data_IF_649379325652
#
_entry.id   IF_649379325652
#
_cell.length_a   1.000
_cell.length_b   1.000
_cell.length_c   1.000
_cell.angle_alpha   90.00
_cell.angle_beta   90.00
_cell.angle_gamma   90.00
#
_symmetry.space_group_name_H-M   'P 1'
#
loop_
_entity.id
_entity.type
_entity.pdbx_description
1 polymer ?
#
# COMPACT_ATOMS: atom_id res chain seq x y z
N UNK A 1 10.37 6.99 1.42
CA UNK A 1 10.48 7.20 2.82
C UNK A 1 9.44 7.99 3.93
N UNK A 2 9.28 9.07 3.19
CA UNK A 2 8.53 9.92 4.02
C UNK A 2 6.52 9.29 3.88
N UNK A 3 6.51 8.92 3.15
CA UNK A 3 5.13 7.91 3.03
C UNK A 3 4.85 7.04 3.59
N UNK A 4 5.93 5.70 4.06
CA UNK A 4 5.70 5.21 5.30
C UNK A 4 6.12 5.59 6.49
N UNK A 5 6.88 6.91 6.74
CA UNK A 5 6.75 7.66 8.01
C UNK A 5 5.35 8.52 8.13
N UNK A 6 4.72 8.96 7.01
CA UNK A 6 3.27 9.62 7.32
C UNK A 6 2.04 8.48 7.95
N UNK A 7 2.26 7.38 6.51
CA UNK A 7 1.06 6.65 6.63
C UNK A 7 1.27 5.60 7.80
N UNK A 8 2.80 5.02 7.76
CA UNK A 8 2.67 3.74 9.06
C UNK A 8 2.40 4.28 10.39
N UNK A 9 2.56 6.13 10.94
CA UNK A 9 2.86 6.84 11.95
C UNK A 9 0.86 6.84 12.12
N UNK A 10 0.14 6.85 11.20
CA UNK A 10 -1.15 7.18 11.07
C UNK A 10 -1.55 5.83 11.72
N UNK A 11 -1.43 4.50 11.30
CA UNK A 11 -1.68 3.45 11.12
C UNK A 11 -0.87 2.97 13.15
N UNK A 12 0.01 2.99 13.38
CA UNK A 12 0.62 2.95 14.50
C UNK A 12 -0.18 3.70 15.62
N UNK A 13 -0.06 4.90 15.51
CA UNK A 13 -1.05 5.86 16.70
C UNK A 13 -2.66 5.49 16.86
N UNK A 14 -3.03 5.07 15.62
CA UNK A 14 -4.89 4.55 15.72
C UNK A 14 -5.03 3.01 16.38
N UNK A 15 -4.42 2.14 15.64
CA UNK A 15 -4.22 0.81 15.76
C UNK A 15 -3.07 -0.28 16.68
N UNK A 16 -2.16 0.39 16.85
CA UNK A 16 -0.68 0.01 17.51
C UNK A 16 0.21 -0.43 16.52
N UNK A 17 1.44 -0.54 17.22
CA UNK A 17 2.55 -0.75 16.83
C UNK A 17 2.71 -2.50 16.22
N UNK A 18 2.26 -3.14 16.86
CA UNK A 18 1.55 -4.66 16.40
C UNK A 18 0.87 -4.81 15.25
N UNK A 19 -0.23 -3.85 14.90
CA UNK A 19 -0.73 -3.94 13.45
C UNK A 19 -0.04 -3.23 12.58
N UNK A 20 0.85 -2.37 12.78
CA UNK A 20 1.94 -1.69 11.94
C UNK A 20 2.64 -2.85 11.46
N UNK A 21 3.30 -3.48 12.22
CA UNK A 21 4.50 -4.57 11.91
C UNK A 21 3.78 -5.29 11.13
N UNK A 22 2.57 -6.35 11.62
CA UNK A 22 1.68 -7.13 10.94
C UNK A 22 1.76 -6.56 9.43
N UNK A 23 1.26 -5.34 9.26
CA UNK A 23 0.92 -5.03 7.92
C UNK A 23 2.23 -4.69 7.01
N UNK A 24 3.40 -4.43 7.41
CA UNK A 24 4.92 -4.13 6.99
C UNK A 24 4.96 -5.42 6.51
N UNK A 25 4.86 -6.57 7.38
CA UNK A 25 5.25 -7.71 6.85
C UNK A 25 4.46 -8.56 5.74
N UNK A 26 2.95 -8.33 5.78
CA UNK A 26 2.35 -9.11 4.99
C UNK A 26 2.39 -8.56 3.53
N UNK A 27 1.92 -7.34 4.05
CA UNK A 27 2.37 -6.59 2.61
C UNK A 27 3.91 -6.55 1.72
N UNK A 28 4.72 -6.57 2.72
CA UNK A 28 6.34 -6.52 1.90
C UNK A 28 6.11 -7.77 1.24
N UNK A 29 6.03 -8.69 2.07
CA UNK A 29 6.10 -10.27 1.34
C UNK A 29 5.11 -10.73 0.10
N UNK A 30 3.63 -10.00 0.42
CA UNK A 30 2.75 -10.10 -0.88
C UNK A 30 3.35 -9.73 -2.15
N UNK A 31 3.61 -7.96 -2.04
CA UNK A 31 3.90 -7.31 -2.54
C UNK A 31 5.46 -7.84 -3.52
N UNK A 32 5.67 -8.13 -2.98
CA UNK A 32 7.32 -8.96 -3.28
C UNK A 32 7.38 -9.55 -4.22
N UNK A 33 6.01 -11.07 -3.66
CA UNK A 33 5.68 -12.11 -4.02
C UNK A 33 4.64 -12.14 -5.58
N UNK A 34 4.16 -10.70 -5.52
CA UNK A 34 3.68 -10.22 -6.68
C UNK A 34 4.27 -10.36 -7.81
N UNK A 35 5.59 -9.32 -7.96
CA UNK A 35 5.94 -9.10 -8.55
C UNK A 35 7.34 -9.75 -9.20
N UNK A 36 7.53 -11.18 -7.67
CA UNK A 36 8.56 -12.02 -8.20
C UNK A 36 7.47 -13.24 -9.52
N UNK A 37 5.95 -12.90 -9.76
CA UNK A 37 5.46 -13.87 -10.56
C UNK A 37 4.36 -13.19 -11.51
N UNK A 38 5.06 -12.14 -11.56
CA UNK A 38 5.01 -11.14 -12.79
C UNK A 38 5.60 -11.28 -13.94
N UNK A 39 4.55 -11.75 -15.04
CA UNK A 39 5.12 -11.54 -16.24
C UNK A 39 6.55 -10.72 -16.68
N UNK A 40 6.71 -9.61 -16.55
CA UNK A 40 8.00 -8.86 -16.63
C UNK A 40 8.74 -9.60 -15.65
N UNK A 41 8.87 -10.32 -15.00
CA UNK A 41 10.10 -10.68 -14.18
C UNK A 41 10.32 -12.08 -14.79
N UNK A 42 9.18 -13.23 -15.18
CA UNK A 42 9.36 -14.26 -15.38
C UNK A 42 9.61 -14.34 -16.84
N UNK A 43 9.88 -13.28 -17.77
CA UNK A 43 10.42 -13.45 -19.04
C UNK A 43 11.30 -12.74 -18.88
N UNK A 44 12.13 -11.84 -18.01
CA UNK A 44 13.30 -10.97 -18.12
C UNK A 44 14.40 -12.06 -17.84
N UNK A 45 14.32 -13.28 -17.06
CA UNK A 45 15.36 -13.80 -16.30
C UNK A 45 15.85 -13.48 -14.79
N UNK A 46 14.66 -13.45 -13.99
CA UNK A 46 14.97 -12.73 -12.91
C UNK A 46 15.73 -11.12 -12.50
N UNK A 47 14.79 -10.32 -12.49
CA UNK A 47 15.35 -9.38 -12.39
C UNK A 47 15.75 -9.09 -11.05
N UNK A 48 16.74 -8.84 -10.54
CA UNK A 48 16.83 -7.71 -8.86
C UNK A 48 15.78 -7.08 -8.62
N UNK A 49 14.92 -7.36 -8.11
CA UNK A 49 13.77 -6.26 -7.60
C UNK A 49 13.65 -6.19 -6.04
N UNK A 50 12.75 -5.54 -5.25
CA UNK A 50 13.03 -5.00 -3.72
C UNK A 50 12.64 -4.07 -3.89
N UNK A 51 11.89 -3.60 -2.26
CA UNK A 51 11.39 -2.48 -1.96
C UNK A 51 10.36 -2.44 -1.02
N UNK A 52 10.53 -1.32 -0.25
CA UNK A 52 9.30 -0.72 0.51
C UNK A 52 8.05 -0.10 0.02
N UNK A 53 8.28 -0.03 -1.64
CA UNK A 53 7.72 0.91 -2.05
C UNK A 53 5.98 0.40 -2.02
N UNK A 54 6.09 -1.21 -2.77
CA UNK A 54 5.12 -1.92 -2.39
C UNK A 54 4.54 -1.91 -1.41
N UNK A 55 4.98 -1.69 0.12
CA UNK A 55 4.36 -1.49 1.61
C UNK A 55 4.23 0.02 1.55
N UNK A 56 4.44 0.86 0.91
CA UNK A 56 3.69 2.25 0.68
C UNK A 56 2.28 2.56 0.04
N UNK A 57 2.25 1.39 -0.78
CA UNK A 57 0.68 1.30 -1.61
C UNK A 57 0.10 0.31 -0.72
N UNK A 58 0.63 -0.65 -0.38
CA UNK A 58 -0.78 -1.36 0.47
C UNK A 58 -0.83 -0.01 1.87
N UNK A 59 0.00 0.54 3.00
CA UNK A 59 -0.23 1.34 3.31
C UNK A 59 -1.31 1.97 2.94
N UNK A 60 -1.34 2.71 2.02
CA UNK A 60 -2.36 4.05 1.45
C UNK A 60 -3.61 3.07 0.77
N UNK A 61 -3.58 1.50 0.58
CA UNK A 61 -4.92 0.91 0.48
C UNK A 61 -5.41 0.56 1.83
N UNK A 62 -4.47 0.24 2.43
CA UNK A 62 -5.24 -0.07 4.32
C UNK A 62 -6.12 1.00 5.20
N UNK A 63 -4.99 2.38 4.62
CA UNK A 63 -5.88 3.66 5.64
C UNK A 63 -6.96 4.11 5.01
N UNK A 64 -6.80 4.03 3.72
CA UNK A 64 -7.70 4.89 2.71
C UNK A 64 -9.03 3.55 2.63
N UNK A 65 -9.27 2.38 3.00
CA UNK A 65 -10.44 1.77 3.02
C UNK A 65 -10.76 1.66 4.34
N UNK A 66 -9.84 1.56 5.25
CA UNK A 66 -10.28 1.92 6.83
C UNK A 66 -10.80 2.89 6.88
N UNK A 67 -10.44 4.26 6.54
CA UNK A 67 -10.60 5.71 7.10
C UNK A 67 -12.32 6.07 6.26
N UNK A 68 -12.54 5.21 5.19
CA UNK A 68 -13.79 4.85 4.48
C UNK A 68 -14.52 4.35 4.59
N UNK A 69 -14.41 3.33 5.15
CA UNK A 69 -15.30 2.25 5.75
C UNK A 69 -15.85 2.55 7.20
N UNK A 70 -14.46 3.36 8.12
CA UNK A 70 -14.93 3.58 9.58
C UNK A 70 -14.95 5.47 10.14
N UNK A 71 -14.89 6.06 8.77
CA UNK A 71 -15.27 6.91 8.79
C UNK A 71 -14.53 7.65 9.48
N UNK A 72 -12.93 7.19 10.10
CA UNK A 72 -12.30 7.64 11.04
C UNK A 72 -11.31 8.73 10.49
N UNK A 73 -11.20 10.02 10.98
CA UNK A 73 -10.21 10.92 10.34
C UNK A 73 -8.94 10.52 10.41
N UNK A 74 -8.49 9.99 11.70
CA UNK A 74 -7.29 9.62 12.11
C UNK A 74 -6.58 8.83 11.34
N UNK A 75 -7.34 7.77 10.51
CA UNK A 75 -6.58 7.11 9.50
C UNK A 75 -6.91 7.65 7.94
N UNK A 76 -7.43 8.70 8.09
CA UNK A 76 -8.07 9.29 6.42
C UNK A 76 -6.71 9.68 5.93
N UNK A 77 -7.05 9.54 4.80
CA UNK A 77 -5.85 9.67 3.23
C UNK A 77 -6.67 10.76 2.89
N UNK A 78 -6.05 11.99 2.20
CA UNK A 78 -6.83 12.96 1.94
C UNK A 78 -7.11 12.36 0.49
N UNK A 79 -8.12 12.44 -0.41
CA UNK A 79 -8.44 12.34 -1.90
C UNK A 79 -7.21 12.90 -2.75
N UNK A 80 -7.02 13.93 -3.06
CA UNK A 80 -5.62 14.28 -3.69
C UNK A 80 -4.26 13.24 -3.74
N UNK A 81 -4.39 13.11 -2.52
CA UNK A 81 -2.87 12.24 -2.50
C UNK A 81 -3.13 10.58 -2.99
N UNK A 82 -4.56 9.84 -2.98
CA UNK A 82 -4.90 8.69 -3.51
C UNK A 82 -4.57 8.92 -4.92
N UNK A 83 -5.38 10.43 -5.03
CA UNK A 83 -5.38 10.33 -6.96
C UNK A 83 -4.04 10.46 -6.71
N UNK A 84 -3.59 11.07 -6.67
CA UNK A 84 -1.57 11.04 -7.54
C UNK A 84 -0.99 10.14 -7.37
N UNK A 85 -1.03 9.17 -6.09
CA UNK A 85 -0.13 7.95 -5.96
C UNK A 85 -1.08 7.25 -6.82
N UNK A 86 -2.07 6.69 -7.16
CA UNK A 86 -2.60 5.90 -8.51
C UNK A 86 -2.69 6.54 -10.06
N UNK A 87 -2.54 8.18 -9.68
CA UNK A 87 -2.37 8.01 -11.01
C UNK A 87 -0.73 7.66 -11.25
N UNK A 88 0.06 8.28 -10.35
CA UNK A 88 1.59 7.94 -10.56
C UNK A 88 1.79 6.26 -10.77
N UNK A 89 1.00 5.60 -10.22
CA UNK A 89 1.21 4.10 -10.30
C UNK A 89 0.84 3.96 -11.92
N UNK A 90 -0.26 4.47 -12.24
CA UNK A 90 -0.56 3.58 -13.57
C UNK A 90 -0.11 4.67 -14.81
N UNK A 91 0.85 5.94 -14.58
CA UNK A 91 1.58 5.89 -15.53
C UNK A 91 2.92 5.17 -15.47
N UNK A 92 3.20 4.70 -14.22
CA UNK A 92 3.87 4.23 -14.30
C UNK A 92 3.89 2.22 -15.11
N UNK A 93 2.67 2.16 -15.36
CA UNK A 93 2.50 1.03 -15.88
C UNK A 93 2.30 0.77 -17.09
N UNK A 94 1.97 2.00 -17.87
CA UNK A 94 2.38 2.48 -18.70
C UNK A 94 3.55 3.01 -19.51
N UNK A 95 4.56 2.78 -18.77
CA UNK A 95 5.73 2.58 -19.09
C UNK A 95 6.42 4.26 -19.35
N UNK A 96 5.63 5.15 -19.04
CA UNK A 96 6.14 6.70 -18.48
C UNK A 96 7.69 6.94 -17.39
N UNK A 97 7.62 5.87 -16.77
CA UNK A 97 8.76 6.07 -15.62
C UNK A 97 10.04 5.75 -16.96
N UNK A 98 9.97 5.09 -17.70
CA UNK A 98 11.19 4.95 -18.94
C UNK A 98 11.66 6.19 -19.66
N UNK A 99 10.77 6.87 -19.42
CA UNK A 99 10.49 8.16 -20.29
C UNK A 99 11.53 9.10 -19.69
N UNK A 100 11.30 9.39 -17.97
CA UNK A 100 11.87 10.13 -16.99
C UNK A 100 12.67 9.63 -16.97
N UNK A 101 13.84 8.37 -17.47
CA UNK A 101 15.19 7.98 -16.80
C UNK A 101 15.08 7.48 -15.93
N UNK A 102 14.20 7.18 -15.25
CA UNK A 102 13.74 6.11 -13.43
C UNK A 102 14.19 4.86 -13.07
N UNK A 103 14.45 4.46 -15.12
CA UNK A 103 14.29 2.78 -14.89
C UNK A 103 13.28 2.16 -14.71
N UNK A 104 13.34 0.44 -14.71
CA UNK A 104 12.60 -0.57 -14.39
C UNK A 104 11.75 0.09 -12.67
N UNK A 105 10.15 0.37 -12.95
CA UNK A 105 9.34 0.53 -11.92
C UNK A 105 8.92 -0.84 -11.22
N UNK A 106 8.86 -1.61 -10.52
CA UNK A 106 8.34 -2.86 -9.88
C UNK A 106 6.92 -2.81 -9.52
N UNK A 107 6.27 -2.10 -10.75
CA UNK A 107 4.75 -2.13 -10.34
C UNK A 107 3.77 -3.05 -10.38
N UNK A 108 4.15 -4.32 -10.69
CA UNK A 108 3.25 -5.33 -10.05
C UNK A 108 3.42 -5.48 -8.80
N UNK A 109 4.71 -4.98 -7.81
CA UNK A 109 5.33 -5.03 -6.27
C UNK A 109 3.97 -3.96 -5.84
N UNK A 110 3.87 -2.50 -7.03
CA UNK A 110 3.22 -1.28 -6.06
C UNK A 110 1.47 -1.88 -5.99
N UNK A 111 1.22 -2.68 -7.60
CA UNK A 111 -0.44 -2.93 -7.61
C UNK A 111 -0.62 -3.99 -6.51
N UNK A 112 0.11 -5.06 -6.42
CA UNK A 112 -0.33 -5.86 -5.84
C UNK A 112 -0.51 -5.59 -4.21
N UNK A 113 0.98 -4.62 -3.36
CA UNK A 113 0.63 -3.78 -2.34
C UNK A 113 -0.51 -3.28 -2.43
N UNK A 114 -0.76 -2.22 -3.45
CA UNK A 114 -2.38 -1.53 -2.94
C UNK A 114 -3.48 -2.41 -3.04
N UNK A 115 -3.51 -3.44 -3.81
CA UNK A 115 -5.15 -4.58 -3.54
C UNK A 115 -4.85 -5.28 -2.52
N UNK A 116 -3.53 -6.01 -1.95
CA UNK A 116 -3.56 -6.53 -0.46
C UNK A 116 -3.86 -5.25 0.86
N UNK A 117 -3.53 -4.70 0.18
CA UNK A 117 -3.63 -3.49 1.52
C UNK A 117 -5.15 -2.98 1.53
N UNK A 118 -5.96 -2.65 0.57
CA UNK A 118 -7.31 -2.54 0.78
C UNK A 118 -8.23 -3.88 1.21
N UNK A 119 -7.95 -4.98 0.90
CA UNK A 119 -8.13 -6.20 0.97
C UNK A 119 -8.04 -5.89 2.24
N UNK A 120 -6.71 -6.18 3.20
CA UNK A 120 -6.58 -5.90 4.69
C UNK A 120 -6.94 -5.00 5.59
N UNK A 121 -7.24 -3.75 4.42
CA UNK A 121 -8.28 -2.93 5.65
C UNK A 121 -9.65 -2.86 5.26
N UNK A 122 -10.34 -3.22 4.45
CA UNK A 122 -11.76 -3.47 4.42
C UNK A 122 -11.89 -4.84 5.70
N UNK A 123 -11.12 -5.83 5.41
CA UNK A 123 -11.49 -7.04 6.54
C UNK A 123 -10.89 -6.58 7.58
N UNK A 124 -10.25 -5.65 8.26
CA UNK A 124 -10.22 -4.96 9.58
C UNK A 124 -10.85 -4.32 9.86
N UNK A 125 -11.16 -3.57 8.95
CA UNK A 125 -12.63 -2.49 8.81
C UNK A 125 -13.78 -3.06 9.49
N UNK A 126 -14.25 -4.16 8.62
CA UNK A 126 -15.31 -5.35 9.02
C UNK A 126 -15.22 -6.14 10.34
N UNK A 127 -14.17 -6.61 10.79
CA UNK A 127 -13.65 -7.60 12.07
C UNK A 127 -14.07 -6.50 13.10
N UNK A 128 -13.76 -4.82 13.20
CA UNK A 128 -13.41 -4.24 14.30
C UNK A 128 -14.96 -3.92 14.97
N UNK A 129 -15.45 -4.42 15.91
CA UNK A 129 -16.74 -4.52 16.90
C UNK A 129 -16.91 -2.71 17.03
N UNK A 130 -18.22 -2.56 16.70
CA UNK A 130 -19.07 -1.31 17.03
C UNK A 130 -18.61 -1.27 18.34
N UNK A 131 -17.57 -0.66 19.00
CA UNK A 131 -17.73 -0.52 20.66
C UNK A 131 -17.91 1.06 20.54
N UNK A 132 -19.02 1.05 22.04
CA UNK A 132 -19.56 1.98 22.39
C UNK A 132 -18.13 3.55 22.21
N UNK A 133 -19.25 4.72 21.65
CA UNK A 133 -17.93 6.32 22.05
C UNK A 133 -17.27 6.34 23.40
N UNK A 134 -16.49 6.82 23.01
CA UNK A 134 -15.01 6.81 24.41
C UNK A 134 -15.77 7.92 25.40
N UNK A 135 -15.54 7.79 26.54
CA UNK A 135 -16.32 8.35 27.95
C UNK A 135 -16.99 9.65 27.95
#
# INVERSE_FOLDING_TARGET
>A
MLWLWDLGARVERVQGTWRLLGLVVLIGAGSNIAQAWSMENISAQVGIFGGMSGVIYGLLGYSWAWGSLRRDPALHVPTPVVVVMVAWLLLCMVGFSGLLGAGGVANAAHLGGLVLGLVLGVGAALLARSGSPAP
#
